data_IF_632374386837
#
_entry.id   IF_632374386837
#
_cell.length_a   1.000
_cell.length_b   1.000
_cell.length_c   1.000
_cell.angle_alpha   90.00
_cell.angle_beta   90.00
_cell.angle_gamma   90.00
#
_symmetry.space_group_name_H-M   'P 1'
#
loop_
_entity.id
_entity.type
_entity.pdbx_description
1 polymer ?
#
# COMPACT_ATOMS: atom_id res chain seq x y z
N UNK A 1 24.75 14.13 2.75
CA UNK A 1 24.85 13.80 4.32
C UNK A 1 23.78 13.72 5.09
N UNK A 2 22.66 13.19 5.35
CA UNK A 2 21.65 13.11 5.42
C UNK A 2 21.72 13.38 7.26
N UNK A 3 20.85 14.55 7.84
CA UNK A 3 21.62 14.92 9.11
C UNK A 3 20.73 14.16 9.94
N UNK A 4 20.70 14.32 11.32
CA UNK A 4 20.77 13.28 12.79
C UNK A 4 19.01 12.92 12.91
N UNK A 5 18.15 14.22 12.35
CA UNK A 5 16.66 14.44 12.25
C UNK A 5 16.22 12.90 11.79
N UNK A 6 16.37 11.84 11.12
CA UNK A 6 15.96 11.24 9.51
C UNK A 6 14.92 10.43 10.81
N UNK A 7 13.74 9.47 10.13
CA UNK A 7 13.23 8.86 11.19
C UNK A 7 13.94 7.17 11.13
N UNK A 8 13.86 6.57 11.68
CA UNK A 8 14.19 4.69 11.49
C UNK A 8 14.76 4.41 10.65
N UNK A 9 13.46 4.48 9.99
CA UNK A 9 13.25 3.97 8.43
C UNK A 9 13.77 4.29 7.38
N UNK A 10 14.46 6.07 7.55
CA UNK A 10 15.19 6.10 6.51
C UNK A 10 16.55 6.04 6.93
N UNK A 11 16.93 5.52 8.57
CA UNK A 11 18.83 5.22 8.32
C UNK A 11 18.64 3.71 8.44
N UNK A 12 18.03 3.21 8.42
CA UNK A 12 17.81 1.64 7.74
C UNK A 12 18.08 1.20 6.36
N UNK A 13 17.39 2.43 5.88
CA UNK A 13 16.98 1.74 4.59
C UNK A 13 18.17 2.87 3.63
N UNK A 14 19.25 3.45 4.55
CA UNK A 14 20.36 4.32 3.83
C UNK A 14 20.93 4.25 2.66
N UNK A 15 21.61 3.14 2.19
CA UNK A 15 21.87 2.78 0.97
C UNK A 15 20.91 2.24 -0.04
N UNK A 16 19.70 2.89 0.10
CA UNK A 16 18.79 2.39 -1.00
C UNK A 16 17.70 4.02 -1.32
N UNK A 17 18.21 4.97 -0.57
CA UNK A 17 17.60 6.07 -1.02
C UNK A 17 18.18 7.02 -1.98
N UNK A 18 17.24 7.88 -2.70
CA UNK A 18 17.66 8.70 -3.56
C UNK A 18 17.39 10.08 -3.19
N UNK A 19 15.95 10.08 -2.21
CA UNK A 19 15.78 11.11 -1.43
C UNK A 19 15.13 11.67 -0.21
N UNK A 20 14.53 11.92 0.54
CA UNK A 20 13.84 12.51 1.63
C UNK A 20 13.22 13.40 1.45
N UNK A 21 11.78 13.45 1.25
CA UNK A 21 11.01 14.69 1.55
C UNK A 21 10.47 14.86 2.44
N UNK A 22 10.40 15.90 3.75
CA UNK A 22 9.47 16.11 4.79
C UNK A 22 8.12 16.62 4.10
N UNK A 23 7.14 15.99 4.78
CA UNK A 23 5.62 15.88 4.35
C UNK A 23 5.06 16.14 5.60
N UNK A 24 3.66 16.67 5.03
CA UNK A 24 2.62 17.19 6.25
C UNK A 24 2.18 15.88 7.28
N UNK A 25 2.55 15.58 8.20
CA UNK A 25 2.65 14.84 9.57
C UNK A 25 3.45 13.13 9.06
N UNK A 26 4.64 13.64 8.06
CA UNK A 26 5.93 12.56 8.11
C UNK A 26 6.59 12.87 7.00
N UNK A 27 6.96 11.71 6.56
CA UNK A 27 8.32 11.66 5.16
C UNK A 27 7.93 10.55 4.30
N UNK A 28 8.81 11.04 3.35
CA UNK A 28 8.21 10.18 2.22
C UNK A 28 9.74 10.62 1.91
N UNK A 29 10.17 8.93 1.49
CA UNK A 29 11.87 8.21 1.51
C UNK A 29 11.35 8.17 -0.53
N UNK A 30 11.95 8.34 -1.54
CA UNK A 30 12.29 7.55 -2.51
C UNK A 30 12.96 7.11 -2.62
N UNK A 31 13.26 5.55 -3.06
CA UNK A 31 13.74 4.35 -2.69
C UNK A 31 14.16 3.55 -4.27
N UNK A 32 16.00 3.80 -4.08
CA UNK A 32 16.81 2.74 -5.97
C UNK A 32 16.97 1.62 -5.05
N UNK A 33 16.19 0.21 -5.29
CA UNK A 33 16.74 -0.52 -4.85
C UNK A 33 15.64 -1.88 -5.69
N UNK A 34 15.70 -3.27 -5.71
CA UNK A 34 15.46 -3.98 -6.38
C UNK A 34 14.15 -5.05 -5.85
N UNK A 35 13.09 -4.30 -5.41
CA UNK A 35 11.43 -4.44 -4.78
C UNK A 35 10.79 -3.65 -5.42
N UNK A 36 9.45 -4.02 -4.99
CA UNK A 36 7.92 -3.99 -5.84
C UNK A 36 7.82 -2.15 -5.70
N UNK A 37 8.15 -1.63 -4.71
CA UNK A 37 7.21 0.05 -5.04
C UNK A 37 9.19 0.44 -4.58
N UNK A 38 9.07 1.80 -4.86
CA UNK A 38 9.80 2.77 -4.90
C UNK A 38 9.78 4.29 -4.15
N UNK A 39 8.51 4.01 -3.64
CA UNK A 39 8.24 5.33 -2.50
C UNK A 39 7.62 4.68 -0.99
N UNK A 40 8.23 5.25 -0.13
CA UNK A 40 7.63 4.97 1.02
C UNK A 40 7.05 6.20 1.57
N UNK A 41 5.91 6.28 1.81
CA UNK A 41 5.61 7.20 2.89
C UNK A 41 5.33 6.64 4.36
N UNK A 42 5.84 7.81 5.24
CA UNK A 42 5.71 7.03 6.87
C UNK A 42 5.27 8.05 7.26
N UNK A 43 4.07 8.18 7.68
CA UNK A 43 2.92 9.11 8.29
C UNK A 43 2.95 8.63 10.22
N UNK A 44 2.75 10.09 11.27
CA UNK A 44 1.92 10.01 12.05
C UNK A 44 0.46 10.03 12.78
N UNK A 45 -0.15 9.51 13.24
CA UNK A 45 -1.55 9.88 13.17
C UNK A 45 -1.31 10.06 14.86
N UNK A 46 -1.75 10.93 15.70
CA UNK A 46 -2.00 10.86 16.92
C UNK A 46 -3.17 10.31 17.51
N UNK A 47 -3.02 9.55 18.56
CA UNK A 47 -4.15 8.88 19.12
C UNK A 47 -4.92 10.12 20.11
N UNK A 48 -6.24 9.93 19.93
CA UNK A 48 -7.40 10.80 20.51
C UNK A 48 -6.92 10.85 22.24
N UNK A 49 -6.64 11.85 22.95
CA UNK A 49 -6.19 11.82 24.50
C UNK A 49 -4.95 10.72 25.03
N UNK A 50 -4.13 10.58 24.16
CA UNK A 50 -3.06 10.19 24.53
C UNK A 50 -1.85 11.00 23.94
N UNK A 51 -0.60 10.90 24.52
CA UNK A 51 0.76 11.57 23.64
C UNK A 51 1.57 10.23 22.87
N UNK A 52 0.53 9.21 22.39
CA UNK A 52 1.19 7.84 21.76
C UNK A 52 0.53 8.40 19.97
N UNK A 53 1.55 7.93 19.24
CA UNK A 53 1.30 8.09 18.21
C UNK A 53 1.25 6.66 16.86
N UNK A 54 0.26 6.34 16.23
CA UNK A 54 0.25 5.04 15.06
C UNK A 54 0.68 5.10 13.79
N UNK A 55 1.81 4.75 13.81
CA UNK A 55 2.85 5.41 11.78
C UNK A 55 2.08 4.46 11.05
N UNK A 56 2.26 5.26 10.04
CA UNK A 56 1.56 4.70 9.04
C UNK A 56 2.22 4.44 7.99
N UNK A 57 2.63 3.46 7.46
CA UNK A 57 3.59 3.13 6.44
C UNK A 57 3.07 2.82 5.13
N UNK A 58 2.83 3.60 3.78
CA UNK A 58 2.38 3.75 2.67
C UNK A 58 3.75 3.30 1.84
N UNK A 59 3.91 1.75 1.10
CA UNK A 59 4.41 1.39 0.37
C UNK A 59 3.55 2.39 -1.18
N UNK A 60 4.07 2.84 -2.17
CA UNK A 60 3.50 3.11 -3.54
C UNK A 60 4.78 2.86 -4.49
N UNK A 61 3.99 2.12 -5.64
CA UNK A 61 4.83 1.92 -6.80
C UNK A 61 3.75 2.18 -8.04
N UNK A 62 4.34 2.95 -9.00
CA UNK A 62 3.98 3.42 -9.80
C UNK A 62 4.27 1.92 -10.96
N UNK A 63 2.95 0.98 -11.56
CA UNK A 63 2.91 0.15 -12.50
C UNK A 63 2.83 0.44 -13.78
N UNK A 64 2.22 1.53 -14.20
CA UNK A 64 2.10 1.62 -15.50
C UNK A 64 1.90 3.50 -15.01
N UNK A 65 2.94 3.93 -16.70
CA UNK A 65 3.41 5.41 -16.35
C UNK A 65 2.10 5.74 -18.07
N UNK A 66 1.44 7.13 -17.97
CA UNK A 66 0.77 7.80 -19.16
C UNK A 66 1.50 7.11 -19.96
N UNK A 67 2.32 7.34 -20.67
CA UNK A 67 2.83 6.93 -22.02
C UNK A 67 2.97 5.25 -22.50
N UNK A 68 2.65 4.70 -21.36
CA UNK A 68 2.25 3.00 -21.41
C UNK A 68 1.66 2.58 -21.77
N UNK A 69 0.03 3.31 -20.89
CA UNK A 69 -1.11 3.22 -21.41
C UNK A 69 -1.86 3.32 -22.60
N UNK A 70 -1.58 1.76 -22.94
CA UNK A 70 -2.56 1.75 -24.25
C UNK A 70 -3.92 1.58 -23.78
N UNK A 71 -4.82 1.00 -24.96
CA UNK A 71 -6.14 0.82 -25.10
C UNK A 71 -6.84 -0.41 -24.07
N UNK A 72 -5.98 -1.25 -24.06
CA UNK A 72 -6.16 -2.25 -23.25
C UNK A 72 -6.05 -2.02 -21.36
N UNK A 73 -4.98 -1.19 -21.14
CA UNK A 73 -4.94 -0.72 -19.85
C UNK A 73 -5.98 0.13 -19.05
N UNK A 74 -6.37 1.19 -20.32
CA UNK A 74 -8.08 1.78 -19.98
C UNK A 74 -9.20 0.79 -19.71
N UNK A 75 -9.49 -0.49 -20.13
CA UNK A 75 -10.52 -1.43 -20.75
C UNK A 75 -10.68 -1.86 -19.28
N UNK A 76 -9.04 -2.32 -18.77
CA UNK A 76 -9.06 -3.12 -17.58
C UNK A 76 -8.93 -2.28 -15.99
N UNK A 77 -8.24 -1.37 -16.25
CA UNK A 77 -8.54 -0.32 -14.85
C UNK A 77 -9.79 0.05 -14.55
N UNK A 78 -11.10 0.16 -14.68
CA UNK A 78 -12.29 -0.27 -14.11
C UNK A 78 -12.20 -1.54 -13.43
N UNK A 79 -11.90 -2.53 -13.87
CA UNK A 79 -11.63 -4.04 -13.25
C UNK A 79 -11.06 -3.77 -11.78
N UNK A 80 -9.69 -3.32 -12.21
CA UNK A 80 -8.47 -3.27 -10.99
C UNK A 80 -9.20 -2.32 -10.37
N UNK A 81 -9.84 -1.21 -10.18
CA UNK A 81 -10.36 -0.16 -9.57
C UNK A 81 -11.72 -0.79 -8.30
N UNK A 82 -12.10 -2.16 -8.90
CA UNK A 82 -13.03 -3.01 -8.21
C UNK A 82 -12.66 -3.82 -6.97
N UNK A 83 -11.40 -3.96 -6.86
CA UNK A 83 -10.67 -5.15 -6.04
C UNK A 83 -9.30 -4.58 -5.22
N UNK A 84 -9.78 -3.65 -4.56
CA UNK A 84 -9.04 -3.25 -3.20
C UNK A 84 -9.03 -4.46 -1.96
N UNK A 85 -8.02 -4.07 -1.43
CA UNK A 85 -8.85 -4.93 -0.40
C UNK A 85 -7.84 -4.90 1.15
N UNK A 86 -8.73 -5.39 2.39
CA UNK A 86 -8.27 -5.02 3.24
C UNK A 86 -8.10 -6.04 4.39
N UNK A 87 -6.89 -5.70 5.38
CA UNK A 87 -7.01 -6.64 6.09
C UNK A 87 -7.92 -6.59 7.81
N UNK A 88 -8.67 -8.17 7.75
CA UNK A 88 -9.74 -8.59 8.46
C UNK A 88 -9.19 -9.58 9.73
N UNK A 89 -9.42 -9.83 10.94
CA UNK A 89 -8.86 -10.36 11.98
C UNK A 89 -10.58 -11.39 12.43
N UNK A 90 -10.09 -13.30 12.39
CA UNK A 90 -11.41 -14.06 12.49
C UNK A 90 -11.01 -14.90 13.46
N UNK A 91 -11.78 -14.87 14.48
CA UNK A 91 -11.76 -15.69 15.84
C UNK A 91 -11.42 -15.15 17.21
N UNK A 92 -12.12 -16.00 18.28
CA UNK A 92 -12.02 -15.21 19.59
C UNK A 92 -10.61 -15.59 19.94
N UNK A 93 -10.07 -16.24 20.04
CA UNK A 93 -9.17 -17.14 20.76
C UNK A 93 -7.81 -16.87 20.03
N UNK A 94 -7.64 -17.65 18.79
CA UNK A 94 -6.16 -17.49 18.01
C UNK A 94 -6.76 -16.43 16.76
N UNK A 95 -6.64 -14.97 16.89
CA UNK A 95 -7.04 -14.25 15.63
C UNK A 95 -6.00 -14.28 14.43
N UNK A 96 -7.13 -15.26 13.52
CA UNK A 96 -6.84 -15.51 12.02
C UNK A 96 -7.01 -14.42 10.65
N UNK A 97 -5.31 -13.71 10.69
CA UNK A 97 -5.57 -12.96 9.58
C UNK A 97 -6.18 -13.15 8.76
N UNK A 98 -6.81 -12.49 7.50
CA UNK A 98 -7.32 -12.56 6.40
C UNK A 98 -7.19 -11.37 5.57
N UNK A 99 -7.03 -11.31 4.15
CA UNK A 99 -7.66 -10.11 3.67
C UNK A 99 -8.82 -10.21 2.76
N UNK A 100 -9.77 -9.32 3.04
CA UNK A 100 -11.08 -9.73 1.97
C UNK A 100 -11.43 -8.10 0.93
N UNK A 101 -11.98 -8.51 -0.22
CA UNK A 101 -12.41 -7.25 -0.93
C UNK A 101 -12.94 -6.29 0.24
N UNK A 102 -12.26 -4.77 -0.11
CA UNK A 102 -12.72 -3.61 0.78
C UNK A 102 -13.71 -2.67 0.11
N UNK A 103 -14.91 -2.28 0.80
CA UNK A 103 -15.42 -0.89 0.01
C UNK A 103 -14.64 -0.03 0.40
N UNK A 104 -13.72 0.32 -0.83
CA UNK A 104 -13.34 1.98 -0.83
C UNK A 104 -14.30 2.50 -0.95
N UNK A 105 -13.67 4.21 -1.03
CA UNK A 105 -14.02 5.51 -0.93
C UNK A 105 -14.45 5.20 -2.08
N UNK A 106 -13.63 4.62 -3.54
CA UNK A 106 -14.08 4.75 -4.90
C UNK A 106 -15.53 4.17 -5.19
N UNK A 107 -16.01 3.26 -4.48
CA UNK A 107 -17.65 2.69 -4.75
C UNK A 107 -18.29 3.54 -4.66
N UNK A 108 -18.24 4.42 -3.65
CA UNK A 108 -19.10 5.88 -3.50
C UNK A 108 -19.08 6.69 -5.01
N UNK A 109 -17.82 6.73 -5.57
CA UNK A 109 -17.92 7.26 -6.64
C UNK A 109 -18.07 6.95 -8.02
N UNK A 110 -18.05 5.59 -8.11
CA UNK A 110 -18.10 4.72 -9.11
C UNK A 110 -19.44 3.71 -9.24
N UNK A 111 -20.38 4.18 -9.49
CA UNK A 111 -21.50 2.93 -9.64
C UNK A 111 -21.65 1.94 -10.19
N UNK A 112 -21.67 0.90 -9.79
CA UNK A 112 -21.25 -0.66 -10.62
C UNK A 112 -19.78 -0.96 -10.56
N UNK A 113 -19.17 -0.66 -9.52
CA UNK A 113 -17.73 -1.28 -9.82
C UNK A 113 -18.19 -2.97 -9.56
N UNK A 114 -17.88 -4.01 -10.04
CA UNK A 114 -18.01 -5.10 -9.61
C UNK A 114 -16.85 -5.22 -8.68
N UNK A 115 -17.32 -6.02 -7.47
CA UNK A 115 -15.98 -6.43 -7.15
C UNK A 115 -16.02 -7.83 -7.01
N UNK A 116 -14.80 -8.07 -7.22
CA UNK A 116 -13.94 -9.70 -7.04
C UNK A 116 -13.21 -9.75 -5.95
N UNK A 117 -13.19 -11.10 -5.31
CA UNK A 117 -11.92 -11.30 -4.61
C UNK A 117 -10.71 -12.33 -5.09
N UNK A 118 -10.28 -12.08 -6.29
CA UNK A 118 -8.97 -12.26 -6.94
C UNK A 118 -8.12 -11.46 -6.02
N UNK A 119 -7.83 -10.19 -5.75
CA UNK A 119 -6.78 -9.96 -5.37
C UNK A 119 -6.68 -10.52 -3.82
N UNK A 120 -8.12 -10.33 -2.88
CA UNK A 120 -7.73 -10.90 -1.81
C UNK A 120 -7.54 -12.46 -1.67
N UNK A 121 -7.36 -13.03 -2.48
CA UNK A 121 -7.02 -14.41 -2.66
C UNK A 121 -5.98 -14.86 -2.84
N UNK A 122 -5.00 -14.28 -3.71
CA UNK A 122 -3.93 -13.85 -3.96
C UNK A 122 -2.92 -13.65 -2.81
N UNK A 123 -3.37 -12.38 -2.19
CA UNK A 123 -2.93 -12.03 -0.91
C UNK A 123 -3.16 -13.15 0.07
N UNK A 124 -4.15 -13.77 0.59
CA UNK A 124 -4.35 -14.86 1.80
C UNK A 124 -3.88 -16.17 1.02
N UNK A 125 -3.49 -16.46 -0.17
CA UNK A 125 -2.51 -17.66 -0.61
C UNK A 125 -1.05 -17.31 -0.25
N UNK A 126 -0.34 -15.79 -0.29
CA UNK A 126 0.99 -16.05 0.12
C UNK A 126 1.47 -16.40 1.41
N UNK A 127 1.60 -17.22 2.27
CA UNK A 127 2.28 -17.80 3.05
C UNK A 127 3.14 -16.91 3.76
N UNK A 128 4.27 -16.48 3.72
CA UNK A 128 4.79 -15.55 3.69
C UNK A 128 4.51 -14.34 4.03
N UNK A 129 3.47 -13.92 3.17
CA UNK A 129 3.04 -12.33 4.09
C UNK A 129 1.69 -12.76 5.15
N UNK A 130 1.27 -13.94 4.76
CA UNK A 130 0.36 -13.80 6.09
C UNK A 130 1.07 -14.21 7.25
N UNK A 131 2.13 -14.84 7.54
CA UNK A 131 3.21 -15.09 8.72
C UNK A 131 3.79 -13.91 8.97
N UNK A 132 4.18 -13.08 8.10
CA UNK A 132 4.94 -11.92 8.32
C UNK A 132 3.41 -10.72 9.02
N UNK A 133 2.48 -11.06 8.87
CA UNK A 133 0.95 -10.17 9.43
C UNK A 133 0.88 -10.77 10.58
N UNK A 134 0.98 -11.67 10.70
CA UNK A 134 0.22 -12.82 12.22
C UNK A 134 2.12 -12.43 13.19
N UNK A 135 3.05 -12.30 12.68
CA UNK A 135 4.39 -11.49 13.55
C UNK A 135 4.05 -9.66 14.11
N UNK A 136 3.88 -9.56 12.80
CA UNK A 136 3.87 -7.95 13.04
C UNK A 136 2.49 -7.19 14.04
N UNK A 137 1.40 -8.38 13.37
CA UNK A 137 -0.18 -7.71 13.98
C UNK A 137 -0.60 -6.28 13.93
N UNK A 138 -0.57 -5.83 12.64
CA UNK A 138 -0.70 -4.56 12.04
C UNK A 138 -2.38 -4.43 12.93
N UNK A 139 -2.79 -2.97 13.05
CA UNK A 139 -3.47 -2.61 13.11
C UNK A 139 -4.59 -2.51 12.36
N UNK A 140 -3.99 -2.04 11.31
CA UNK A 140 -4.71 -1.86 9.83
C UNK A 140 -3.87 -2.70 8.86
N UNK A 141 -4.04 -2.95 7.58
CA UNK A 141 -3.62 -3.30 6.44
C UNK A 141 -4.44 -3.15 5.00
N UNK A 142 -3.92 -2.13 3.54
CA UNK A 142 -4.73 -2.65 2.33
C UNK A 142 -4.06 -2.30 1.52
N UNK A 143 -4.61 -2.77 0.57
CA UNK A 143 -3.97 -2.73 -0.78
C UNK A 143 -5.45 -1.97 -1.84
N UNK A 144 -4.78 -0.80 -2.08
CA UNK A 144 -5.77 -0.43 -2.81
C UNK A 144 -5.04 0.64 -4.22
N UNK A 145 -5.75 0.73 -5.65
CA UNK A 145 -5.36 1.18 -6.85
C UNK A 145 -5.36 3.05 -6.60
N UNK A 146 -4.13 3.35 -6.53
CA UNK A 146 -4.26 4.98 -6.43
C UNK A 146 -4.95 5.50 -7.62
N UNK A 147 -5.69 6.81 -6.82
CA UNK A 147 -6.43 7.78 -8.18
C UNK A 147 -5.68 9.04 -7.75
N UNK A 148 -5.14 9.65 -8.62
CA UNK A 148 -4.76 10.80 -8.63
C UNK A 148 -5.83 11.65 -9.09
N UNK A 149 -6.40 12.38 -8.57
CA UNK A 149 -7.51 12.72 -9.42
C UNK A 149 -7.27 14.26 -8.52
N UNK A 150 -6.41 15.15 -9.64
CA UNK A 150 -6.37 16.57 -9.45
C UNK A 150 -7.78 17.37 -9.63
N UNK A 151 -7.61 18.42 -9.02
CA UNK A 151 -8.88 19.82 -9.24
C UNK A 151 -8.79 19.79 -10.77
N UNK A 152 -7.54 19.50 -11.65
CA UNK A 152 -8.38 19.80 -13.33
C UNK A 152 -9.09 18.61 -13.95
N UNK A 153 -9.28 17.22 -13.16
CA UNK A 153 -9.87 16.07 -14.39
C UNK A 153 -10.86 15.80 -13.51
N UNK A 154 -12.04 15.76 -13.86
CA UNK A 154 -13.17 14.63 -13.53
C UNK A 154 -12.65 13.44 -12.86
N UNK A 155 -13.57 12.81 -11.77
CA UNK A 155 -13.20 11.02 -11.93
C UNK A 155 -13.77 10.24 -13.10
N UNK A 156 -14.72 11.07 -13.70
CA UNK A 156 -14.95 10.00 -14.65
C UNK A 156 -14.11 10.42 -15.68
N UNK A 157 -13.37 11.24 -16.02
CA UNK A 157 -12.26 11.69 -17.41
C UNK A 157 -11.02 10.52 -16.85
N UNK A 158 -11.09 10.45 -15.66
CA UNK A 158 -9.83 9.65 -15.35
C UNK A 158 -10.11 8.25 -15.52
N UNK A 159 -11.29 7.70 -15.17
CA UNK A 159 -11.60 6.15 -15.96
C UNK A 159 -11.62 5.91 -16.98
N UNK A 160 -12.00 7.28 -17.64
CA UNK A 160 -11.79 6.88 -19.08
C UNK A 160 -10.60 7.17 -19.74
N UNK A 161 -9.94 7.66 -19.04
CA UNK A 161 -8.23 8.02 -19.40
C UNK A 161 -7.32 8.22 -18.32
N UNK A 162 -6.89 7.04 -17.83
CA UNK A 162 -6.33 6.82 -16.35
C UNK A 162 -4.72 7.61 -16.79
N UNK A 163 -4.10 8.69 -15.98
CA UNK A 163 -3.02 9.26 -16.96
C UNK A 163 -1.91 8.13 -15.81
N UNK A 164 -2.15 7.55 -14.59
CA UNK A 164 -1.01 6.07 -14.62
C UNK A 164 -1.97 5.19 -13.61
N UNK A 165 -1.27 4.02 -13.38
CA UNK A 165 -1.82 2.83 -12.68
C UNK A 165 -0.63 2.69 -11.51
N UNK A 166 -1.06 3.35 -10.16
CA UNK A 166 -0.30 2.99 -8.99
C UNK A 166 -0.87 2.45 -8.06
N UNK A 167 -0.06 1.36 -7.52
CA UNK A 167 -0.30 0.48 -6.21
C UNK A 167 -0.19 1.06 -5.05
N UNK A 168 -0.96 0.96 -4.25
CA UNK A 168 -0.26 1.29 -2.54
C UNK A 168 -1.16 0.49 -1.94
N UNK A 169 0.39 0.20 -1.21
CA UNK A 169 -0.32 -1.01 0.12
C UNK A 169 -0.11 -0.13 1.39
N UNK A 170 -0.91 -0.13 2.18
CA UNK A 170 -0.50 0.67 3.45
C UNK A 170 -0.64 -0.67 4.70
N UNK A 171 -0.03 -0.06 5.67
CA UNK A 171 -0.05 -0.68 7.27
C UNK A 171 0.15 0.33 8.39
N UNK A 172 -1.05 0.12 8.94
CA UNK A 172 -0.79 1.19 10.27
C UNK A 172 -0.59 -0.34 11.35
N UNK A 173 0.34 0.61 12.27
CA UNK A 173 0.68 0.03 13.35
C UNK A 173 1.09 0.88 14.39
N UNK A 174 0.74 0.74 15.92
CA UNK A 174 1.52 1.30 17.40
C UNK A 174 3.05 0.66 17.13
N UNK A 175 3.92 1.74 16.83
CA UNK A 175 5.39 1.63 16.94
C UNK A 175 5.75 1.43 18.13
N UNK A 176 6.19 1.36 19.35
CA UNK A 176 7.31 1.74 20.39
C UNK A 176 8.66 1.18 20.05
N UNK A 177 9.27 2.86 20.35
CA UNK A 177 10.52 2.38 20.65
C UNK A 177 11.43 1.19 21.61
N UNK A 178 12.30 0.56 21.08
CA UNK A 178 12.63 -0.45 21.77
C UNK A 178 13.95 -1.55 21.44
N UNK A 179 14.06 -2.36 22.38
CA UNK A 179 14.48 -3.86 21.52
C UNK A 179 14.40 -4.71 20.37
N UNK A 180 14.30 -4.33 19.31
CA UNK A 180 13.61 -5.17 18.26
C UNK A 180 12.53 -4.36 17.49
N UNK A 181 12.76 -2.92 17.68
CA UNK A 181 12.14 -2.13 16.49
C UNK A 181 12.50 -2.28 15.16
N UNK A 182 14.04 -2.43 14.97
CA UNK A 182 14.53 -2.49 13.35
C UNK A 182 14.16 -4.12 12.75
N UNK A 183 13.88 -5.04 13.70
CA UNK A 183 13.30 -5.97 12.47
C UNK A 183 11.67 -6.02 12.78
N UNK A 184 11.25 -5.33 13.17
CA UNK A 184 9.66 -4.81 13.32
C UNK A 184 9.47 -4.09 11.57
N UNK A 185 10.70 -3.19 11.62
CA UNK A 185 10.01 -2.38 10.43
C UNK A 185 11.07 -2.94 9.33
N UNK A 186 11.59 -4.04 9.56
CA UNK A 186 12.19 -4.73 8.48
C UNK A 186 11.10 -5.76 7.99
N UNK A 187 9.91 -5.90 8.93
CA UNK A 187 8.93 -7.35 8.19
C UNK A 187 8.00 -6.32 7.72
N UNK A 188 7.75 -4.89 8.63
CA UNK A 188 6.62 -4.10 7.87
C UNK A 188 7.25 -3.82 6.27
N UNK A 189 8.69 -3.44 5.92
CA UNK A 189 8.99 -3.55 4.55
C UNK A 189 8.32 -4.26 3.66
N UNK A 190 8.99 -5.42 4.59
CA UNK A 190 8.85 -6.90 3.76
C UNK A 190 7.48 -7.28 3.23
N UNK A 191 6.49 -7.20 4.27
CA UNK A 191 4.76 -7.34 3.75
C UNK A 191 4.23 -6.58 2.97
N UNK A 192 5.10 -4.98 2.99
CA UNK A 192 4.37 -4.00 1.91
C UNK A 192 4.68 -4.55 0.68
N UNK A 193 5.85 -5.01 0.28
CA UNK A 193 6.73 -5.82 -0.64
C UNK A 193 5.73 -6.66 -1.37
N UNK A 194 5.88 -7.33 -0.50
CA UNK A 194 4.42 -8.35 -1.21
C UNK A 194 3.66 -8.17 -1.59
N UNK A 195 3.18 -7.40 -0.64
CA UNK A 195 1.37 -6.66 -0.86
C UNK A 195 1.85 -6.24 -2.14
N UNK A 196 2.39 -5.72 -2.73
CA UNK A 196 2.33 -5.02 -4.09
C UNK A 196 3.05 -5.75 -4.97
N UNK A 197 4.20 -6.67 -4.53
CA UNK A 197 4.46 -7.73 -5.72
C UNK A 197 3.05 -8.56 -5.90
N UNK A 198 2.12 -8.97 -5.55
CA UNK A 198 1.03 -9.57 -5.58
C UNK A 198 0.00 -8.63 -6.32
N UNK A 199 -0.19 -7.41 -6.07
CA UNK A 199 -0.84 -6.62 -7.02
C UNK A 199 -0.57 -6.19 -8.15
N UNK A 200 0.76 -6.59 -8.73
CA UNK A 200 1.19 -5.97 -9.51
C UNK A 200 1.12 -7.42 -10.45
N UNK A 201 1.63 -8.82 -9.90
CA UNK A 201 1.12 -10.43 -10.45
C UNK A 201 -0.75 -10.15 -10.90
N UNK A 202 -1.50 -9.78 -9.96
CA UNK A 202 -2.88 -9.40 -10.35
C UNK A 202 -3.09 -8.79 -11.25
N UNK A 203 -2.26 -7.24 -11.62
CA UNK A 203 -2.85 -6.27 -13.04
C UNK A 203 -2.28 -7.16 -13.97
N UNK A 204 -1.15 -7.71 -14.02
CA UNK A 204 -1.07 -8.85 -15.31
C UNK A 204 -1.61 -9.58 -15.88
N UNK A 205 -1.90 -10.46 -15.08
CA UNK A 205 -3.42 -11.50 -14.92
C UNK A 205 -4.60 -10.85 -15.47
N UNK A 206 -5.05 -9.79 -14.93
CA UNK A 206 -6.51 -8.83 -15.50
C UNK A 206 -6.17 -8.49 -16.86
N UNK A 207 -4.79 -7.77 -16.94
CA UNK A 207 -3.96 -7.10 -18.22
C UNK A 207 -4.30 -8.54 -19.49
N UNK A 208 -3.95 -9.79 -19.14
CA UNK A 208 -3.75 -10.83 -20.35
C UNK A 208 -5.01 -11.34 -20.51
N UNK A 209 -5.57 -11.22 -19.67
CA UNK A 209 -7.57 -11.77 -19.67
C UNK A 209 -8.20 -11.07 -20.74
#
# INVERSE_FOLDING_TARGET
MFGDDLPLEAKLLKDYLRSVIKVQGGWQLNLSWNKSFDKLLILYRNIPLSFDKVTIYMAVSEFVKKEDIDSKWKQTFPKMLGNSSSLGWSGLLFKKPFFSSSNTKTEKLIQGLVKDEVLSNMLNSKKDLMDLIKKIKPDSASVDLSINVTSQVSLTQFLDNPTEISWVASLEKYVMRGPGITGLVKNIISALDLMIATAKEYSLKVYES
#
